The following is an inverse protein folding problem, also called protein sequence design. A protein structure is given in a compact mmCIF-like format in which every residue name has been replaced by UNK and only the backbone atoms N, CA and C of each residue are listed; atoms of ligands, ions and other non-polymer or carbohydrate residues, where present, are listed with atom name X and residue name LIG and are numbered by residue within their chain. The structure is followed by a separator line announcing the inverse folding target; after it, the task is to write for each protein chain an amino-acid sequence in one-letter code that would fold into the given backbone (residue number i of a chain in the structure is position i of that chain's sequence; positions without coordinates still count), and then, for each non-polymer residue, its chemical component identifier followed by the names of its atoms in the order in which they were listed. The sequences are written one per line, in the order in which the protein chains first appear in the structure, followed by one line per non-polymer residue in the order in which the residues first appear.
data_IF_051166332002
#
_entry.id   IF_051166332002
#
_cell.length_a   1.000
_cell.length_b   1.000
_cell.length_c   1.000
_cell.angle_alpha   90.00
_cell.angle_beta   90.00
_cell.angle_gamma   90.00
#
_symmetry.space_group_name_H-M   'P 1'
#
loop_
_entity.id
_entity.type
_entity.pdbx_description
1 polymer ?
#
# COMPACT_ATOMS: atom_id res chain seq x y z
N UNK A 1 -11.93 -1.20 1.60
CA UNK A 1 -10.52 -1.53 2.60
C UNK A 1 -9.15 -0.85 2.07
N UNK A 2 -8.70 -0.21 2.79
CA UNK A 2 -7.82 0.40 2.27
C UNK A 2 -6.48 -0.58 1.96
N UNK A 3 -6.10 -1.39 0.84
CA UNK A 3 -4.87 -2.41 0.62
C UNK A 3 -3.92 -1.66 0.44
N UNK A 4 -3.51 -0.40 -0.26
CA UNK A 4 -2.54 0.11 -0.78
C UNK A 4 -1.16 0.76 0.12
N UNK A 5 -0.38 0.41 0.38
CA UNK A 5 0.30 1.84 1.23
C UNK A 5 1.48 2.59 0.49
N UNK A 6 1.35 3.58 0.29
CA UNK A 6 2.85 4.62 0.07
C UNK A 6 4.05 4.05 0.59
N UNK A 7 4.77 3.48 -0.09
CA UNK A 7 5.67 3.75 0.09
C UNK A 7 7.12 4.73 1.23
N UNK A 8 6.77 5.70 0.78
CA UNK A 8 7.47 6.89 1.46
C UNK A 8 6.81 7.30 2.64
N UNK A 9 5.22 7.74 3.08
CA UNK A 9 4.85 8.08 4.14
C UNK A 9 4.00 6.93 4.96
N UNK A 10 3.46 6.01 4.66
CA UNK A 10 2.67 4.60 4.91
C UNK A 10 1.71 5.22 4.85
N UNK A 11 1.20 6.12 3.76
CA UNK A 11 -0.23 6.82 3.72
C UNK A 11 -1.17 5.30 3.37
N UNK A 12 -2.34 5.22 3.91
CA UNK A 12 -3.31 4.13 3.17
C UNK A 12 -4.29 4.38 1.83
N UNK A 13 -4.52 4.17 1.18
CA UNK A 13 -5.32 4.04 -0.09
C UNK A 13 -5.83 2.90 -0.28
N UNK A 14 -7.13 2.78 -1.21
CA UNK A 14 -7.79 2.30 -1.78
C UNK A 14 -7.04 2.21 -3.59
N UNK A 15 -7.19 1.34 -4.90
CA UNK A 15 -6.32 1.07 -6.10
C UNK A 15 -7.09 2.12 -6.46
N UNK A 16 -8.53 2.52 -6.84
CA UNK A 16 -9.47 2.85 -7.00
C UNK A 16 -9.24 4.81 -6.78
N UNK A 17 -8.87 5.18 -5.73
CA UNK A 17 -8.26 6.53 -5.06
C UNK A 17 -6.37 6.86 -5.95
N UNK A 18 -6.07 5.69 -5.43
CA UNK A 18 -4.37 5.54 -6.32
C UNK A 18 -4.26 5.60 -7.65
N UNK A 19 -5.55 4.98 -8.88
CA UNK A 19 -5.86 5.38 -10.01
C UNK A 19 -6.36 6.68 -10.62
N UNK A 20 -7.19 7.08 -9.63
CA UNK A 20 -7.44 8.13 -9.71
C UNK A 20 -6.66 9.65 -9.66
N UNK A 21 -5.56 9.62 -8.99
CA UNK A 21 -4.41 10.40 -8.55
C UNK A 21 -3.10 9.94 -9.45
N UNK A 22 -3.46 9.17 -10.91
CA UNK A 22 -2.39 8.87 -11.69
C UNK A 22 -1.13 7.87 -10.55
N UNK A 23 -1.17 7.38 -10.10
CA UNK A 23 -0.49 6.53 -9.13
C UNK A 23 0.07 7.16 -7.54
N UNK A 24 0.09 8.56 -8.19
CA UNK A 24 0.48 9.63 -6.75
C UNK A 24 0.09 9.94 -5.67
N UNK A 25 1.00 9.60 -4.86
CA UNK A 25 0.35 9.70 -3.17
C UNK A 25 0.22 10.99 -3.39
N UNK A 26 -1.27 11.40 -2.19
CA UNK A 26 -1.68 12.75 -2.34
C UNK A 26 -0.86 13.36 -1.39
N UNK A 27 -0.34 12.43 -0.04
CA UNK A 27 -0.57 12.69 1.25
C UNK A 27 0.82 13.67 1.55
N UNK A 28 2.16 12.90 0.97
CA UNK A 28 3.19 13.44 0.62
C UNK A 28 3.90 14.17 -0.42
N UNK A 29 3.11 13.47 -1.63
CA UNK A 29 3.83 14.57 -2.30
C UNK A 29 4.79 14.80 -3.18
N UNK A 30 6.07 13.61 -2.39
CA UNK A 30 7.27 13.82 -2.56
C UNK A 30 7.82 13.20 -4.30
N UNK A 31 8.90 13.56 -4.50
CA UNK A 31 9.35 12.64 -5.68
C UNK A 31 9.39 10.71 -5.37
N UNK A 32 9.05 10.44 -6.33
CA UNK A 32 9.08 8.23 -6.00
C UNK A 32 7.94 8.21 -4.96
N UNK A 33 6.82 9.10 -5.00
CA UNK A 33 5.67 9.01 -3.64
C UNK A 33 4.68 8.00 -5.12
N UNK A 34 5.26 7.60 -6.17
CA UNK A 34 4.06 6.51 -7.39
C UNK A 34 4.37 4.98 -7.25
N UNK A 35 5.18 4.77 -6.01
CA UNK A 35 5.17 3.38 -5.55
C UNK A 35 4.26 2.93 -3.99
N UNK A 36 3.84 1.89 -4.13
CA UNK A 36 2.68 1.47 -3.53
C UNK A 36 3.08 -0.31 -3.50
N UNK A 37 2.57 -0.13 -2.38
CA UNK A 37 2.83 -1.83 -1.68
C UNK A 37 1.17 -2.34 -1.02
N UNK A 38 0.86 -3.33 -1.90
CA UNK A 38 -0.28 -4.28 -1.28
C UNK A 38 -0.03 -5.06 -0.19
N UNK A 39 -1.09 -4.21 0.82
CA UNK A 39 -0.88 -5.64 2.27
C UNK A 39 -1.22 -7.24 1.80
N UNK A 40 -0.56 -7.84 2.44
CA UNK A 40 -0.41 -9.00 2.45
C UNK A 40 -1.80 -8.93 3.46
N UNK A 41 -2.87 -9.94 3.19
CA UNK A 41 -3.36 -10.78 3.66
C UNK A 41 -2.84 -11.35 5.08
N UNK A 42 -3.31 -11.40 6.49
CA UNK A 42 -2.67 -11.92 7.27
C UNK A 42 -2.73 -13.79 7.10
N UNK A 43 -1.43 -14.12 6.66
CA UNK A 43 -1.06 -15.39 6.37
C UNK A 43 -1.46 -16.00 8.08
N UNK A 44 -2.19 -17.21 7.89
CA UNK A 44 -2.22 -17.87 9.59
C UNK A 44 -0.92 -18.75 9.46
N UNK A 45 0.02 -18.31 10.13
CA UNK A 45 1.25 -18.88 10.33
C UNK A 45 0.96 -20.27 11.10
N UNK A 46 0.64 -21.51 10.56
CA UNK A 46 0.52 -22.47 11.34
C UNK A 46 2.04 -23.34 10.76
N UNK A 47 3.19 -22.42 11.75
CA UNK A 47 4.40 -23.23 11.77
C UNK A 47 4.23 -24.78 12.50
N UNK A 48 4.51 -25.57 11.69
CA UNK A 48 4.73 -27.01 11.60
C UNK A 48 6.16 -26.96 12.04
N UNK A 49 6.23 -26.64 13.33
CA UNK A 49 7.41 -27.35 14.06
C UNK A 49 7.74 -28.49 14.27
N UNK A 50 8.75 -29.06 13.02
CA UNK A 50 9.17 -30.88 13.15
C UNK A 50 10.13 -30.36 14.67
#
# INVERSE_FOLDING_TARGET
MSEYVCLRCGNESTYEEIKRNRMKCTKCKTRGSDIWFKKRPPISKTILAI
#
